data_IF_884964057195
#
_entry.id   IF_884964057195
#
_cell.length_a   1.000
_cell.length_b   1.000
_cell.length_c   1.000
_cell.angle_alpha   90.00
_cell.angle_beta   90.00
_cell.angle_gamma   90.00
#
_symmetry.space_group_name_H-M   'P 1'
#
loop_
_entity.id
_entity.type
_entity.pdbx_description
1 polymer ?
#
# COMPACT_ATOMS: atom_id res chain seq x y z
N UNK A 1 -14.25 13.49 21.04
CA UNK A 1 -12.53 13.40 20.00
C UNK A 1 -11.50 13.91 21.25
N UNK A 2 -11.59 15.21 22.16
CA UNK A 2 -10.17 14.78 23.41
C UNK A 2 -9.99 14.21 24.22
N UNK A 3 -11.20 13.56 24.42
CA UNK A 3 -11.27 12.30 25.60
C UNK A 3 -10.16 10.92 24.52
N UNK A 4 -10.72 10.58 23.63
CA UNK A 4 -9.85 9.79 22.73
C UNK A 4 -8.27 10.38 22.63
N UNK A 5 -7.87 11.55 22.51
CA UNK A 5 -6.41 12.43 22.46
C UNK A 5 -6.27 12.16 23.86
N UNK A 6 -6.69 12.70 24.76
CA UNK A 6 -6.02 12.18 25.73
C UNK A 6 -5.68 10.59 26.42
N UNK A 7 -6.56 9.77 25.89
CA UNK A 7 -6.61 8.23 26.59
C UNK A 7 -4.89 7.96 25.15
N UNK A 8 -5.20 8.21 24.11
CA UNK A 8 -3.63 8.16 22.54
C UNK A 8 -2.50 8.34 23.51
N UNK A 9 -2.56 10.19 23.75
CA UNK A 9 -1.55 10.39 24.37
C UNK A 9 -0.81 9.94 25.78
N UNK A 10 -1.46 9.01 26.39
CA UNK A 10 -1.20 8.39 27.59
C UNK A 10 -0.62 7.37 27.25
N UNK A 11 -1.28 6.77 26.39
CA UNK A 11 -0.36 5.27 26.23
C UNK A 11 0.83 5.61 25.29
N UNK A 12 0.92 6.70 24.54
CA UNK A 12 1.79 6.80 23.34
C UNK A 12 3.47 6.94 23.97
N UNK A 13 2.64 8.35 25.21
CA UNK A 13 3.98 8.92 25.69
C UNK A 13 5.09 7.91 26.38
N UNK A 14 4.45 6.74 27.20
CA UNK A 14 5.48 5.95 28.16
C UNK A 14 6.04 4.98 26.92
N UNK A 15 5.84 5.20 25.83
CA UNK A 15 6.53 4.07 24.83
C UNK A 15 7.54 4.81 23.88
N UNK A 16 7.10 6.26 23.57
CA UNK A 16 8.08 7.28 22.70
C UNK A 16 7.84 8.46 22.81
N UNK A 17 9.08 9.41 22.66
CA UNK A 17 9.65 10.71 22.94
C UNK A 17 8.41 11.88 22.51
N UNK A 18 8.30 12.88 23.68
CA UNK A 18 6.78 13.12 23.68
C UNK A 18 6.67 14.45 22.45
N UNK A 19 7.11 14.52 21.68
CA UNK A 19 7.10 15.20 20.26
C UNK A 19 6.47 14.70 19.32
N UNK A 20 6.80 13.19 19.56
CA UNK A 20 6.50 12.24 18.41
C UNK A 20 5.06 11.57 18.93
N UNK A 21 5.26 11.50 19.79
CA UNK A 21 3.62 10.63 20.90
C UNK A 21 2.89 11.87 20.43
N UNK A 22 3.03 13.34 20.38
CA UNK A 22 2.00 13.54 20.13
C UNK A 22 1.42 14.10 18.85
N UNK A 23 2.34 14.33 17.48
CA UNK A 23 2.16 13.87 16.58
C UNK A 23 1.23 12.62 15.82
N UNK A 24 1.53 11.52 16.38
CA UNK A 24 1.14 10.66 16.29
C UNK A 24 -0.18 10.10 16.90
N UNK A 25 -0.91 10.79 18.21
CA UNK A 25 -1.57 10.49 18.49
C UNK A 25 -2.96 11.43 17.88
N UNK A 26 -2.52 12.38 16.95
CA UNK A 26 -3.74 13.03 16.21
C UNK A 26 -4.15 12.09 15.30
N UNK A 27 -3.31 11.25 14.69
CA UNK A 27 -2.91 10.21 13.61
C UNK A 27 -3.94 9.11 13.76
N UNK A 28 -3.22 8.11 14.93
CA UNK A 28 -4.24 7.09 15.44
C UNK A 28 -5.45 7.69 15.93
N UNK A 29 -6.04 8.36 16.62
CA UNK A 29 -7.44 9.16 16.92
C UNK A 29 -8.29 9.24 15.58
N UNK A 30 -7.34 9.73 14.90
CA UNK A 30 -8.46 9.96 13.26
C UNK A 30 -8.49 8.83 12.13
N UNK A 31 -7.24 7.90 12.56
CA UNK A 31 -7.58 6.72 11.85
C UNK A 31 -8.63 6.01 12.24
N UNK A 32 -8.60 5.69 13.60
CA UNK A 32 -9.77 4.88 14.32
C UNK A 32 -11.10 5.61 14.39
N UNK A 33 -11.40 6.86 14.06
CA UNK A 33 -12.49 7.42 13.84
C UNK A 33 -12.92 7.50 12.15
N UNK A 34 -12.24 7.29 11.67
CA UNK A 34 -12.11 7.13 9.82
C UNK A 34 -13.03 5.53 9.97
N UNK A 35 -12.41 4.57 10.78
CA UNK A 35 -13.24 2.98 10.67
C UNK A 35 -14.48 2.89 11.71
N UNK A 36 -14.14 3.86 12.39
CA UNK A 36 -15.65 3.79 13.28
C UNK A 36 -16.94 3.70 12.65
N UNK A 37 -18.11 2.47 12.62
CA UNK A 37 -19.20 2.38 12.31
C UNK A 37 -19.93 2.72 13.70
N UNK A 38 -21.50 3.34 14.19
CA UNK A 38 -21.79 2.97 15.28
C UNK A 38 -22.21 1.82 15.50
N UNK A 39 -22.84 0.85 14.61
CA UNK A 39 -23.80 -0.32 14.64
C UNK A 39 -22.11 -1.71 14.33
N UNK A 40 -20.96 -1.19 14.42
CA UNK A 40 -20.42 -2.29 13.83
C UNK A 40 -19.17 -2.50 15.16
N UNK A 41 -18.53 -3.55 15.57
CA UNK A 41 -17.48 -3.30 16.40
C UNK A 41 -16.18 -2.93 15.71
N UNK A 42 -15.32 -2.01 15.86
CA UNK A 42 -14.01 -2.03 15.12
C UNK A 42 -13.32 -2.68 15.11
N UNK A 43 -13.10 -3.43 13.70
CA UNK A 43 -12.31 -3.58 12.99
C UNK A 43 -10.78 -3.05 12.86
N UNK A 44 -9.39 -3.58 13.46
CA UNK A 44 -8.10 -2.80 13.41
C UNK A 44 -7.56 -3.20 12.24
N UNK A 45 -7.90 -4.36 11.07
CA UNK A 45 -7.25 -4.86 9.96
C UNK A 45 -7.77 -3.84 8.97
N UNK A 46 -8.46 -2.64 9.39
CA UNK A 46 -9.09 -1.89 8.20
C UNK A 46 -7.68 -0.65 8.42
N UNK A 47 -6.85 -0.71 9.20
CA UNK A 47 -6.09 0.24 9.97
C UNK A 47 -4.70 -0.54 9.56
N UNK A 48 -4.14 -0.37 8.12
CA UNK A 48 -2.53 -0.73 7.73
C UNK A 48 -2.17 0.00 8.06
N UNK A 49 -0.79 -0.89 8.10
CA UNK A 49 1.00 0.03 9.27
C UNK A 49 1.81 0.10 7.96
N UNK A 50 1.84 0.64 7.08
CA UNK A 50 2.85 0.38 6.10
C UNK A 50 4.11 1.62 6.86
N UNK A 51 5.69 0.77 6.84
CA UNK A 51 6.43 1.08 7.17
C UNK A 51 7.43 1.58 5.82
N UNK A 52 8.12 2.69 5.62
CA UNK A 52 8.88 3.25 4.83
C UNK A 52 10.08 3.38 5.18
N UNK A 53 11.56 3.39 4.57
CA UNK A 53 12.75 3.65 4.85
C UNK A 53 13.16 5.12 4.55
N UNK A 54 13.02 6.17 5.44
CA UNK A 54 13.31 7.05 5.62
C UNK A 54 14.33 7.60 6.89
N UNK A 55 15.62 8.41 6.53
CA UNK A 55 16.33 8.86 7.24
C UNK A 55 15.81 9.64 8.75
N UNK A 56 14.66 9.95 8.67
CA UNK A 56 13.65 10.75 9.76
C UNK A 56 12.62 9.70 10.19
N UNK A 57 12.45 9.66 11.33
CA UNK A 57 11.14 9.13 12.05
C UNK A 57 10.56 10.00 12.51
N UNK A 58 10.22 11.59 12.30
CA UNK A 58 8.78 11.99 12.46
C UNK A 58 8.06 12.09 11.39
N UNK A 59 7.97 11.16 10.13
CA UNK A 59 7.38 11.80 9.28
C UNK A 59 6.57 11.16 9.08
N UNK A 60 5.54 10.72 10.07
CA UNK A 60 4.14 9.37 9.91
C UNK A 60 3.22 10.67 9.24
N UNK A 61 2.49 10.20 8.21
CA UNK A 61 1.18 10.50 7.92
C UNK A 61 -0.34 9.66 7.72
N UNK A 62 -1.13 9.99 7.80
CA UNK A 62 -2.40 9.19 7.64
C UNK A 62 -2.39 9.59 6.02
N UNK A 63 -3.20 8.53 5.56
CA UNK A 63 -3.48 8.62 4.18
C UNK A 63 -4.97 7.99 4.68
N UNK A 64 -6.33 8.84 3.94
CA UNK A 64 -7.33 8.22 4.00
C UNK A 64 -7.75 7.28 2.75
N UNK A 65 -7.00 5.86 2.66
CA UNK A 65 -7.04 5.29 1.36
C UNK A 65 -5.98 3.93 1.39
N UNK A 66 -5.32 3.81 0.40
CA UNK A 66 -4.85 2.55 0.72
C UNK A 66 -2.77 2.80 -0.15
N UNK A 67 -2.15 2.30 0.63
CA UNK A 67 -1.20 2.74 0.16
C UNK A 67 -0.25 1.54 -0.58
N UNK A 68 0.29 1.71 -1.46
CA UNK A 68 0.42 0.63 -2.63
C UNK A 68 2.02 0.63 -2.62
N UNK A 69 2.98 -0.88 -2.23
CA UNK A 69 4.63 -0.77 -2.02
C UNK A 69 4.90 -0.74 -3.20
N UNK A 70 4.21 -1.28 -4.20
CA UNK A 70 4.58 -1.03 -6.10
C UNK A 70 3.84 0.09 -6.67
N UNK A 71 4.95 0.82 -7.54
CA UNK A 71 4.75 2.00 -8.71
C UNK A 71 4.59 1.59 -9.69
N UNK A 72 4.54 2.54 -10.36
CA UNK A 72 4.86 2.22 -12.07
C UNK A 72 6.04 2.47 -12.60
N UNK A 73 6.33 1.46 -13.37
CA UNK A 73 7.63 0.93 -13.54
C UNK A 73 8.00 1.27 -14.93
N UNK A 74 7.36 1.70 -15.87
CA UNK A 74 7.49 2.54 -16.88
C UNK A 74 7.71 3.85 -17.16
N UNK A 75 8.69 4.92 -17.52
CA UNK A 75 9.17 5.99 -17.35
C UNK A 75 7.63 7.21 -17.96
N UNK A 76 7.48 6.53 -18.80
CA UNK A 76 5.85 6.95 -19.63
C UNK A 76 4.87 7.24 -18.93
N UNK A 77 4.08 5.89 -18.42
CA UNK A 77 3.34 6.25 -17.14
C UNK A 77 3.57 7.07 -16.48
N UNK A 78 1.91 7.23 -16.38
CA UNK A 78 1.63 8.49 -15.56
C UNK A 78 1.36 8.03 -14.45
N UNK A 79 2.42 9.37 -13.30
CA UNK A 79 3.32 8.98 -11.98
C UNK A 79 1.27 9.78 -11.43
N UNK A 80 0.57 10.64 -11.99
CA UNK A 80 -0.89 11.14 -11.18
C UNK A 80 -1.23 10.93 -11.93
N UNK A 81 -2.83 10.58 -11.39
CA UNK A 81 -3.94 10.22 -12.60
C UNK A 81 -5.37 10.47 -11.49
N UNK A 82 -5.98 11.15 -11.70
CA UNK A 82 -7.43 11.92 -11.03
C UNK A 82 -8.34 10.81 -12.30
N UNK A 83 -9.46 10.50 -10.95
CA UNK A 83 -10.70 9.98 -11.33
C UNK A 83 -10.23 8.46 -12.01
N UNK A 84 -9.95 7.59 -11.50
CA UNK A 84 -9.13 6.50 -11.84
C UNK A 84 -10.04 5.17 -11.62
N UNK A 85 -9.65 4.50 -12.26
CA UNK A 85 -10.68 2.87 -12.49
C UNK A 85 -9.59 2.47 -12.23
N UNK A 86 -10.01 1.16 -11.10
CA UNK A 86 -8.60 0.26 -10.40
C UNK A 86 -9.63 -0.88 -11.03
N UNK A 87 -8.60 -1.75 -12.08
CA UNK A 87 -8.87 -3.39 -12.02
C UNK A 87 -7.96 -3.98 -11.25
N UNK A 88 -8.75 -5.02 -10.42
CA UNK A 88 -7.29 -5.96 -9.69
C UNK A 88 -7.59 -7.15 -10.53
N UNK A 89 -6.96 -7.47 -10.67
CA UNK A 89 -6.51 -8.94 -11.41
C UNK A 89 -5.37 -10.13 -10.52
N UNK A 90 -5.69 -11.09 -10.50
CA UNK A 90 -4.85 -12.51 -10.18
C UNK A 90 -4.20 -13.23 -11.27
N UNK A 91 -4.19 -12.38 -12.17
CA UNK A 91 -3.38 -13.11 -13.97
C UNK A 91 -2.29 -12.42 -14.14
N UNK A 92 -1.37 -13.21 -14.80
CA UNK A 92 0.23 -12.72 -15.12
C UNK A 92 -0.30 -12.05 -16.67
N UNK A 93 0.36 -11.02 -16.85
CA UNK A 93 0.52 -10.21 -18.00
C UNK A 93 1.51 -10.13 -18.57
N UNK A 94 2.72 -10.70 -17.78
CA UNK A 94 3.77 -10.56 -18.31
C UNK A 94 4.03 -11.70 -19.55
N UNK A 95 4.86 -11.82 -20.42
CA UNK A 95 5.31 -13.08 -21.43
C UNK A 95 6.21 -13.80 -20.15
N UNK A 96 5.52 -14.82 -19.84
CA UNK A 96 6.06 -15.52 -18.84
C UNK A 96 7.41 -16.61 -20.40
N UNK A 97 8.52 -16.94 -19.62
CA UNK A 97 8.90 -18.20 -20.17
C UNK A 97 8.57 -19.17 -19.63
N UNK A 98 8.45 -20.30 -21.23
CA UNK A 98 7.65 -21.53 -19.94
C UNK A 98 8.93 -22.35 -19.08
N UNK A 99 7.93 -22.55 -17.92
CA UNK A 99 8.96 -23.07 -16.58
C UNK A 99 9.27 -24.72 -17.47
N UNK A 100 9.09 -25.70 -17.83
CA UNK A 100 9.36 -26.14 -19.15
C UNK A 100 10.24 -26.08 -19.76
N UNK A 101 11.34 -26.50 -19.90
CA UNK A 101 12.28 -26.40 -21.23
C UNK A 101 11.25 -26.55 -22.44
N UNK A 102 10.79 -25.77 -23.00
CA UNK A 102 9.98 -26.43 -24.47
C UNK A 102 10.97 -25.84 -25.30
N UNK A 103 11.90 -27.12 -25.98
CA UNK A 103 12.62 -26.94 -27.06
C UNK A 103 11.88 -27.00 -28.46
N UNK A 104 11.88 -25.33 -28.79
CA UNK A 104 10.92 -25.03 -29.75
C UNK A 104 11.42 -25.50 -31.09
N UNK A 105 11.40 -26.96 -31.57
CA UNK A 105 11.70 -27.14 -32.62
C UNK A 105 10.78 -26.42 -34.07
N UNK A 106 11.95 -25.68 -34.74
CA UNK A 106 10.72 -25.40 -35.85
C UNK A 106 12.47 -25.81 -37.25
N UNK A 107 11.87 -25.96 -38.41
CA UNK A 107 11.87 -26.21 -39.29
C UNK A 107 12.39 -25.18 -40.76
N UNK A 108 11.27 -23.93 -40.35
CA UNK A 108 11.53 -22.84 -41.49
C UNK A 108 11.69 -21.45 -40.69
N UNK A 109 12.03 -20.99 -41.35
CA UNK A 109 11.91 -19.54 -41.00
C UNK A 109 10.51 -18.55 -40.43
N UNK A 110 9.79 -18.95 -41.35
CA UNK A 110 8.55 -18.53 -40.72
C UNK A 110 7.57 -18.49 -39.80
N UNK A 111 8.06 -20.54 -39.18
CA UNK A 111 7.59 -21.01 -37.92
C UNK A 111 8.44 -20.21 -36.52
N UNK A 112 9.87 -19.92 -36.82
CA UNK A 112 10.00 -19.02 -35.73
C UNK A 112 9.43 -17.61 -35.69
N UNK A 113 9.06 -17.37 -36.87
CA UNK A 113 8.64 -15.76 -36.81
C UNK A 113 7.31 -15.81 -36.08
N UNK A 114 6.08 -16.76 -35.85
CA UNK A 114 4.88 -17.42 -35.32
C UNK A 114 4.88 -17.56 -34.08
N UNK A 115 6.50 -18.49 -33.37
CA UNK A 115 6.26 -18.55 -32.27
C UNK A 115 7.29 -17.63 -31.60
N UNK A 116 7.65 -16.90 -31.82
CA UNK A 116 8.05 -15.53 -31.36
C UNK A 116 7.68 -14.73 -31.09
#
# INVERSE_FOLDING_TARGET
REMLLCVARTALRTKLREELADKLTTIVVDAVLCIAKPEEPIDLHMVEIMTMKHQTDNETKLIQGLVLDHGARHPDMKRYVEDAFVLTCNISLEYERSEVNSTFMYTDAEQREKMV
#
